data_IF_474410294197
#
_entry.id   IF_474410294197
#
_cell.length_a   1.000
_cell.length_b   1.000
_cell.length_c   1.000
_cell.angle_alpha   90.00
_cell.angle_beta   90.00
_cell.angle_gamma   90.00
#
_symmetry.space_group_name_H-M   'P 1'
#
loop_
_entity.id
_entity.type
_entity.pdbx_description
1 polymer ?
#
# COMPACT_ATOMS: atom_id res chain seq x y z
N UNK A 1 -35.42 19.39 -21.92
CA UNK A 1 -35.02 17.66 -22.91
C UNK A 1 -34.87 16.54 -21.34
N UNK A 2 -35.78 15.74 -20.84
CA UNK A 2 -36.26 15.02 -19.59
C UNK A 2 -35.35 13.82 -20.24
N UNK A 3 -33.99 13.74 -19.35
CA UNK A 3 -33.74 12.15 -19.54
C UNK A 3 -32.77 11.56 -17.63
N UNK A 4 -33.50 10.89 -17.46
CA UNK A 4 -33.96 10.06 -15.77
C UNK A 4 -32.83 9.07 -16.46
N UNK A 5 -31.71 9.40 -15.44
CA UNK A 5 -31.02 8.22 -14.76
C UNK A 5 -31.65 7.31 -13.96
N UNK A 6 -31.59 6.34 -14.43
CA UNK A 6 -32.29 4.91 -13.33
C UNK A 6 -31.19 4.36 -12.39
N UNK A 7 -31.65 4.55 -11.23
CA UNK A 7 -30.85 3.93 -9.92
C UNK A 7 -31.36 2.61 -9.76
N UNK A 8 -30.44 1.28 -10.34
CA UNK A 8 -30.88 0.57 -10.21
C UNK A 8 -30.25 -0.69 -8.59
N UNK A 9 -31.03 -0.56 -8.02
CA UNK A 9 -31.10 -0.86 -6.91
C UNK A 9 -31.18 -2.45 -6.56
N UNK A 10 -29.97 -3.24 -6.32
CA UNK A 10 -29.76 -4.50 -6.60
C UNK A 10 -29.91 -4.53 -4.85
N UNK A 11 -30.75 -5.19 -5.10
CA UNK A 11 -31.37 -6.05 -3.97
C UNK A 11 -31.28 -7.27 -4.02
N UNK A 12 -30.24 -8.29 -3.31
CA UNK A 12 -29.65 -9.53 -2.90
C UNK A 12 -31.28 -10.33 -2.75
N UNK A 13 -31.70 -10.96 -3.29
CA UNK A 13 -32.88 -11.94 -2.84
C UNK A 13 -32.41 -13.43 -1.88
N UNK A 14 -32.50 -12.98 -0.68
CA UNK A 14 -32.61 -13.77 0.46
C UNK A 14 -33.51 -15.31 -0.18
N UNK A 15 -33.06 -16.42 -0.44
CA UNK A 15 -33.87 -17.25 -0.80
C UNK A 15 -34.75 -17.86 0.70
N UNK A 16 -36.08 -17.68 1.08
CA UNK A 16 -36.42 -18.25 2.29
C UNK A 16 -37.45 -19.57 1.15
N UNK A 17 -36.86 -20.58 2.17
CA UNK A 17 -37.92 -21.61 1.76
C UNK A 17 -38.52 -21.33 2.71
N UNK A 18 -39.61 -21.23 2.60
CA UNK A 18 -41.27 -21.74 3.25
C UNK A 18 -41.79 -22.84 2.59
N UNK A 19 -41.93 -24.08 2.98
CA UNK A 19 -42.77 -24.98 2.94
C UNK A 19 -43.52 -25.32 4.25
N UNK A 20 -44.66 -25.02 4.27
CA UNK A 20 -45.84 -25.35 5.28
C UNK A 20 -46.33 -26.88 4.95
N UNK A 21 -46.41 -27.82 5.98
CA UNK A 21 -47.97 -28.43 6.46
C UNK A 21 -47.00 -30.28 5.77
N UNK A 22 -46.83 -31.19 6.25
CA UNK A 22 -47.80 -32.01 7.03
C UNK A 22 -47.36 -32.83 8.12
N UNK A 23 -47.58 -33.01 9.14
CA UNK A 23 -48.46 -33.90 10.10
C UNK A 23 -47.91 -35.27 10.59
N UNK A 24 -47.57 -35.33 11.34
CA UNK A 24 -47.72 -36.92 12.21
C UNK A 24 -46.90 -37.96 11.54
N UNK A 25 -45.24 -37.67 12.79
CA UNK A 25 -44.45 -39.26 12.85
C UNK A 25 -44.72 -39.50 14.14
N UNK A 26 -45.61 -40.16 14.87
CA UNK A 26 -45.82 -40.73 16.43
C UNK A 26 -44.57 -41.26 16.93
N UNK A 27 -44.14 -40.55 18.50
CA UNK A 27 -43.33 -41.30 19.19
C UNK A 27 -43.58 -42.63 19.41
N UNK A 28 -42.84 -43.69 19.46
CA UNK A 28 -43.33 -45.33 19.23
C UNK A 28 -41.69 -45.52 20.66
N UNK A 29 -41.58 -45.48 21.86
CA UNK A 29 -41.41 -45.97 22.75
C UNK A 29 -41.12 -47.71 22.23
N UNK A 30 -40.06 -48.40 22.87
CA UNK A 30 -40.17 -49.91 22.29
C UNK A 30 -39.83 -50.58 21.52
N UNK A 31 -37.98 -50.85 21.65
CA UNK A 31 -38.38 -52.29 21.14
C UNK A 31 -36.69 -52.99 22.40
N UNK A 32 -37.00 -53.48 22.93
CA UNK A 32 -36.45 -53.83 24.04
C UNK A 32 -36.24 -55.44 22.94
N UNK A 33 -34.83 -55.23 22.51
CA UNK A 33 -34.29 -57.09 22.19
C UNK A 33 -33.71 -57.25 23.19
N UNK A 34 -34.22 -58.07 23.94
CA UNK A 34 -33.72 -59.42 24.88
C UNK A 34 -32.98 -60.13 23.76
N UNK A 35 -31.92 -60.15 24.57
CA UNK A 35 -30.19 -61.17 23.90
C UNK A 35 -29.95 -61.74 24.77
N UNK A 36 -30.41 -62.99 24.59
CA UNK A 36 -30.21 -64.51 25.93
C UNK A 36 -28.77 -64.21 26.27
N UNK A 37 -29.18 -64.58 27.87
CA UNK A 37 -27.80 -64.79 28.48
C UNK A 37 -27.29 -66.22 28.09
N UNK A 38 -26.29 -66.20 27.29
CA UNK A 38 -25.07 -67.34 27.02
C UNK A 38 -23.71 -66.82 28.20
N UNK A 39 -23.82 -67.49 29.26
CA UNK A 39 -22.34 -66.76 30.14
C UNK A 39 -21.04 -68.02 29.45
N UNK A 40 -20.51 -67.46 29.94
CA UNK A 40 -18.62 -67.82 29.96
C UNK A 40 -17.50 -68.16 29.16
N UNK A 41 -17.00 -67.55 28.34
CA UNK A 41 -15.83 -68.00 28.50
C UNK A 41 -14.69 -66.58 27.59
N UNK A 42 -14.58 -65.56 28.39
CA UNK A 42 -13.57 -64.74 28.34
C UNK A 42 -13.37 -63.47 29.53
N UNK A 43 -12.56 -64.58 30.40
CA UNK A 43 -11.64 -63.30 31.38
C UNK A 43 -10.72 -62.38 31.13
N UNK A 44 -11.15 -61.37 29.55
CA UNK A 44 -10.21 -61.10 29.52
C UNK A 44 -10.26 -59.67 28.90
N UNK A 45 -10.58 -58.35 29.82
CA UNK A 45 -11.10 -57.12 29.06
C UNK A 45 -11.94 -56.64 27.93
N UNK A 46 -13.20 -57.23 27.81
CA UNK A 46 -14.44 -56.83 27.43
C UNK A 46 -15.32 -55.43 27.55
N UNK A 47 -14.57 -54.08 27.90
CA UNK A 47 -15.89 -53.62 28.27
C UNK A 47 -16.89 -53.22 27.33
N UNK A 48 -18.47 -53.30 28.50
CA UNK A 48 -19.38 -53.34 27.56
C UNK A 48 -19.68 -52.37 26.33
N UNK A 49 -20.63 -53.25 25.50
CA UNK A 49 -20.88 -52.44 23.79
C UNK A 49 -21.07 -50.84 24.22
N UNK A 50 -21.79 -50.96 25.70
CA UNK A 50 -22.71 -49.47 25.97
C UNK A 50 -21.47 -48.44 26.31
N UNK A 51 -20.36 -49.31 26.69
CA UNK A 51 -19.33 -48.40 27.51
C UNK A 51 -18.12 -48.18 26.03
N UNK A 52 -18.23 -48.81 25.46
CA UNK A 52 -17.40 -48.30 23.83
C UNK A 52 -18.07 -47.38 23.33
N UNK A 53 -18.90 -47.67 23.51
CA UNK A 53 -20.11 -46.35 22.23
C UNK A 53 -19.76 -44.91 23.65
N UNK A 54 -19.79 -44.94 24.60
CA UNK A 54 -19.90 -43.72 25.41
C UNK A 54 -18.26 -43.41 25.30
N UNK A 55 -17.21 -43.86 25.45
CA UNK A 55 -15.65 -43.71 25.00
C UNK A 55 -15.73 -43.37 23.74
N UNK A 56 -16.54 -43.28 22.55
CA UNK A 56 -15.91 -43.15 21.19
C UNK A 56 -16.61 -42.38 21.40
N UNK A 57 -17.91 -41.66 21.81
CA UNK A 57 -18.82 -40.56 21.62
C UNK A 57 -18.12 -39.20 22.64
N UNK A 58 -17.33 -39.31 23.71
CA UNK A 58 -16.45 -38.80 24.34
C UNK A 58 -15.35 -38.18 24.11
N UNK A 59 -14.51 -39.33 23.30
CA UNK A 59 -13.62 -39.04 22.21
C UNK A 59 -14.11 -37.99 21.22
N UNK A 60 -15.01 -38.45 20.29
CA UNK A 60 -15.59 -37.43 19.68
C UNK A 60 -15.80 -35.53 19.76
N UNK A 61 -16.28 -35.51 21.05
CA UNK A 61 -16.31 -34.18 21.77
C UNK A 61 -15.57 -33.17 22.18
N UNK A 62 -14.64 -34.48 22.42
CA UNK A 62 -13.37 -33.90 23.07
C UNK A 62 -12.65 -33.36 21.82
N UNK A 63 -12.15 -34.02 20.77
CA UNK A 63 -11.67 -33.56 19.21
C UNK A 63 -12.60 -32.32 18.90
N UNK A 64 -13.83 -31.95 19.27
CA UNK A 64 -14.82 -30.98 18.78
C UNK A 64 -13.95 -30.26 19.51
N UNK A 65 -14.12 -30.17 20.90
CA UNK A 65 -13.64 -28.89 21.85
C UNK A 65 -12.40 -28.57 21.20
N UNK A 66 -11.68 -29.52 21.03
CA UNK A 66 -9.90 -29.11 20.48
C UNK A 66 -9.89 -28.10 19.78
N UNK A 67 -10.70 -29.04 18.62
CA UNK A 67 -10.72 -28.20 17.60
C UNK A 67 -11.33 -26.57 17.93
N UNK A 68 -12.35 -26.15 18.41
CA UNK A 68 -12.97 -25.16 18.59
C UNK A 68 -12.07 -24.03 19.48
N UNK A 69 -10.76 -24.67 20.51
CA UNK A 69 -9.97 -24.05 21.56
C UNK A 69 -8.99 -23.84 20.73
N UNK A 70 -8.14 -24.36 19.63
CA UNK A 70 -7.38 -23.71 18.85
C UNK A 70 -7.90 -23.22 17.64
N UNK A 71 -8.98 -22.71 17.82
CA UNK A 71 -9.64 -21.43 16.38
C UNK A 71 -9.65 -20.67 17.54
N UNK A 72 -10.27 -20.39 18.52
CA UNK A 72 -9.64 -19.42 19.72
C UNK A 72 -8.24 -18.82 19.88
N UNK A 73 -7.54 -19.82 19.75
CA UNK A 73 -5.91 -19.60 19.73
C UNK A 73 -5.96 -18.74 18.45
N UNK A 74 -5.91 -19.17 17.61
CA UNK A 74 -5.86 -18.55 15.91
C UNK A 74 -6.13 -17.43 15.61
N UNK A 75 -7.43 -17.29 16.47
CA UNK A 75 -8.00 -15.53 16.45
C UNK A 75 -7.82 -14.66 17.28
N UNK A 76 -7.46 -15.18 18.41
CA UNK A 76 -6.21 -14.36 19.37
C UNK A 76 -5.12 -13.74 18.61
N UNK A 77 -4.26 -14.30 17.94
CA UNK A 77 -3.54 -14.30 16.87
C UNK A 77 -3.49 -13.12 16.03
N UNK A 78 -4.89 -13.22 15.06
CA UNK A 78 -5.01 -12.30 14.23
C UNK A 78 -5.88 -11.25 15.05
N UNK A 79 -5.78 -11.02 15.92
CA UNK A 79 -6.61 -9.87 16.73
C UNK A 79 -5.53 -8.93 17.21
N UNK A 80 -5.15 -7.88 16.95
CA UNK A 80 -3.69 -6.86 17.46
C UNK A 80 -3.89 -6.61 18.88
N UNK A 81 -5.47 -6.41 19.48
CA UNK A 81 -5.89 -6.04 20.75
C UNK A 81 -5.83 -7.34 21.80
N UNK A 82 -6.17 -8.51 21.03
CA UNK A 82 -5.81 -9.58 22.05
C UNK A 82 -4.23 -10.02 22.57
N UNK A 83 -3.68 -9.92 21.38
CA UNK A 83 -1.87 -10.15 21.62
C UNK A 83 -1.35 -9.01 22.60
N UNK A 84 -1.58 -7.69 22.71
CA UNK A 84 -1.30 -6.70 23.29
C UNK A 84 -1.75 -6.85 24.70
N UNK A 85 -2.62 -8.16 24.58
CA UNK A 85 -3.21 -8.02 26.40
C UNK A 85 -2.14 -9.16 26.87
N UNK A 86 -1.87 -10.12 26.34
CA UNK A 86 -1.23 -11.63 26.76
C UNK A 86 0.30 -11.22 27.19
N UNK A 87 0.64 -10.11 26.74
CA UNK A 87 2.57 -9.83 27.11
C UNK A 87 3.17 -8.97 28.61
N UNK A 88 1.74 -8.85 29.48
CA UNK A 88 1.85 -8.47 30.58
C UNK A 88 1.56 -8.91 31.91
N UNK A 89 0.11 -9.70 31.54
CA UNK A 89 -0.41 -10.31 32.75
C UNK A 89 -0.48 -11.98 32.91
N UNK A 90 -0.14 -12.75 31.66
CA UNK A 90 -0.26 -14.43 32.67
C UNK A 90 -1.44 -15.15 32.62
N UNK A 91 -2.39 -13.83 31.98
CA UNK A 91 -3.74 -14.37 32.22
C UNK A 91 -5.13 -14.68 30.90
N UNK A 92 -4.95 -15.52 30.50
CA UNK A 92 -5.44 -16.17 29.18
C UNK A 92 -6.83 -15.12 29.45
N UNK A 93 -6.97 -14.13 28.17
CA UNK A 93 -8.25 -13.77 27.74
C UNK A 93 -9.58 -14.54 27.65
N UNK A 94 -10.73 -14.43 28.05
CA UNK A 94 -11.67 -14.75 28.24
C UNK A 94 -12.14 -15.17 26.66
N UNK A 95 -13.04 -15.89 26.25
CA UNK A 95 -13.76 -16.26 25.34
C UNK A 95 -14.58 -14.95 24.50
N UNK A 96 -15.36 -14.91 25.67
CA UNK A 96 -16.38 -13.53 25.18
C UNK A 96 -15.86 -12.39 25.07
N UNK A 97 -14.42 -11.86 25.68
CA UNK A 97 -13.81 -11.04 25.67
C UNK A 97 -12.52 -10.98 24.13
N UNK A 98 -12.37 -12.26 23.71
CA UNK A 98 -11.40 -12.21 22.54
C UNK A 98 -13.00 -12.10 21.36
N UNK A 99 -13.99 -12.65 21.48
CA UNK A 99 -15.08 -12.14 20.29
C UNK A 99 -15.28 -10.92 19.95
N UNK A 100 -15.63 -10.61 21.11
CA UNK A 100 -15.74 -8.51 21.08
C UNK A 100 -14.99 -8.61 20.75
N UNK A 101 -13.94 -8.32 21.04
CA UNK A 101 -12.26 -7.35 19.77
C UNK A 101 -12.29 -7.94 19.25
N UNK A 102 -12.28 -9.27 18.74
CA UNK A 102 -12.51 -9.95 16.75
C UNK A 102 -13.65 -8.93 16.32
N UNK A 103 -15.03 -9.09 16.75
CA UNK A 103 -16.24 -7.92 16.38
C UNK A 103 -15.79 -6.76 15.58
N UNK A 104 -14.92 -6.44 17.28
CA UNK A 104 -14.27 -4.63 16.99
C UNK A 104 -13.45 -4.70 15.72
N UNK A 105 -13.00 -5.11 15.76
CA UNK A 105 -11.63 -5.29 14.92
C UNK A 105 -12.03 -5.60 13.30
N UNK A 106 -13.16 -6.86 13.27
CA UNK A 106 -13.49 -6.76 11.99
C UNK A 106 -14.30 -5.02 11.00
N UNK A 107 -15.33 -4.90 12.21
CA UNK A 107 -15.65 -3.60 12.11
C UNK A 107 -14.93 -2.38 12.06
N UNK A 108 -13.47 -2.52 12.14
CA UNK A 108 -12.20 -1.41 11.90
C UNK A 108 -11.87 -1.36 10.48
N UNK A 109 -11.66 -2.68 10.53
CA UNK A 109 -10.80 -3.68 9.09
C UNK A 109 -11.90 -3.31 7.98
N UNK A 110 -12.82 -3.26 8.04
CA UNK A 110 -14.32 -2.78 7.39
C UNK A 110 -14.55 -1.02 7.22
N UNK A 111 -14.27 -0.55 7.93
CA UNK A 111 -14.18 1.09 7.46
C UNK A 111 -12.89 1.22 7.17
N UNK A 112 -11.45 0.56 7.52
CA UNK A 112 -10.43 1.28 6.94
C UNK A 112 -10.13 0.56 5.69
N UNK A 113 -10.56 -0.53 5.30
CA UNK A 113 -11.23 -0.58 3.51
C UNK A 113 -12.01 -0.15 3.08
N UNK A 114 -12.95 1.14 3.18
CA UNK A 114 -13.96 1.65 2.79
C UNK A 114 -13.07 3.11 3.04
N UNK A 115 -12.36 3.56 3.68
CA UNK A 115 -11.77 4.71 3.49
C UNK A 115 -10.74 4.43 2.48
N UNK A 116 -10.01 3.60 2.98
CA UNK A 116 -8.75 3.37 1.33
C UNK A 116 -9.75 3.04 0.00
N UNK A 117 -10.54 2.37 -0.23
CA UNK A 117 -10.92 2.54 -1.82
C UNK A 117 -11.26 4.24 -2.05
N UNK A 118 -12.22 4.70 -1.10
CA UNK A 118 -12.38 5.86 -1.20
C UNK A 118 -11.48 6.64 -1.66
N UNK A 119 -9.78 6.89 -1.27
CA UNK A 119 -8.72 7.45 -1.16
C UNK A 119 -8.22 7.58 -2.72
N UNK A 120 -8.16 5.30 -3.43
CA UNK A 120 -7.89 5.20 -4.70
C UNK A 120 -8.90 6.03 -5.13
N UNK A 121 -9.69 5.90 -5.15
CA UNK A 121 -10.94 6.63 -6.35
C UNK A 121 -10.67 8.11 -6.33
N UNK A 122 -10.33 8.90 -5.42
CA UNK A 122 -9.94 10.29 -5.29
C UNK A 122 -8.55 10.43 -6.16
N UNK A 123 -7.66 9.61 -5.95
CA UNK A 123 -6.27 9.38 -6.50
C UNK A 123 -6.37 9.10 -8.26
N UNK A 124 -7.35 8.31 -8.21
CA UNK A 124 -7.40 8.31 -9.97
C UNK A 124 -7.80 9.44 -10.63
N UNK A 125 -9.09 10.12 -9.85
CA UNK A 125 -9.68 11.21 -10.95
C UNK A 125 -9.07 12.30 -10.98
N UNK A 126 -7.83 12.25 -9.72
CA UNK A 126 -6.55 13.46 -9.97
C UNK A 126 -5.77 12.93 -10.68
N UNK A 127 -4.97 11.66 -11.15
CA UNK A 127 -4.36 11.42 -12.03
C UNK A 127 -4.96 11.30 -13.60
N UNK A 128 -6.39 11.43 -13.96
CA UNK A 128 -6.94 11.74 -14.84
C UNK A 128 -7.22 13.55 -15.03
N UNK A 129 -7.44 13.85 -13.86
CA UNK A 129 -7.70 15.27 -14.56
C UNK A 129 -5.77 15.72 -14.46
N UNK A 130 -5.02 15.25 -14.06
CA UNK A 130 -3.77 15.81 -14.69
C UNK A 130 -3.20 15.07 -15.46
N UNK A 131 -4.03 14.23 -16.28
CA UNK A 131 -3.37 13.78 -17.95
C UNK A 131 -3.98 14.24 -18.70
N UNK A 132 -5.47 14.99 -18.54
CA UNK A 132 -6.14 15.49 -19.48
C UNK A 132 -5.29 17.56 -19.07
N UNK A 133 -4.93 17.98 -18.25
CA UNK A 133 -4.37 19.22 -18.08
C UNK A 133 -3.12 18.70 -19.26
N UNK A 134 -2.19 17.96 -18.89
CA UNK A 134 -0.81 17.55 -19.69
C UNK A 134 -1.14 17.95 -21.29
N UNK A 135 -2.12 16.83 -21.47
CA UNK A 135 -2.40 16.53 -22.79
C UNK A 135 -3.30 18.64 -23.43
N UNK A 136 -4.13 19.01 -22.78
CA UNK A 136 -4.43 20.44 -23.31
C UNK A 136 -2.90 21.13 -23.53
N UNK A 137 -1.90 20.97 -22.70
CA UNK A 137 -0.87 21.78 -22.49
C UNK A 137 0.32 21.74 -23.91
N UNK A 138 0.24 20.23 -24.17
CA UNK A 138 1.12 19.61 -25.11
C UNK A 138 0.19 20.14 -26.53
N UNK A 139 -1.01 20.61 -26.83
CA UNK A 139 -1.45 20.75 -27.90
C UNK A 139 -1.56 21.90 -27.81
N UNK A 140 -1.28 22.99 -26.82
CA UNK A 140 -0.66 24.36 -27.10
C UNK A 140 0.18 24.53 -27.55
N UNK A 141 1.28 23.90 -26.83
CA UNK A 141 2.66 23.85 -27.42
C UNK A 141 3.03 23.50 -28.48
N UNK A 142 2.29 22.24 -29.17
CA UNK A 142 2.17 21.58 -30.57
C UNK A 142 2.23 22.66 -31.27
N UNK A 143 0.97 23.69 -30.72
CA UNK A 143 0.52 24.51 -32.10
C UNK A 143 1.18 25.61 -31.92
N UNK A 144 2.00 25.97 -31.22
CA UNK A 144 2.75 27.39 -30.95
C UNK A 144 3.78 26.95 -31.82
N UNK A 145 4.69 25.82 -31.91
CA UNK A 145 5.41 25.34 -32.45
C UNK A 145 5.75 25.02 -34.35
N UNK A 146 3.83 24.73 -34.34
CA UNK A 146 3.60 25.07 -35.59
C UNK A 146 3.55 26.13 -36.27
N UNK A 147 3.76 27.70 -35.81
CA UNK A 147 3.82 28.39 -35.88
C UNK A 147 4.99 28.70 -36.35
N UNK A 148 4.48 29.13 -38.01
CA UNK A 148 6.23 29.75 -39.13
C UNK A 148 6.33 31.34 -38.79
N UNK A 149 7.64 31.75 -37.59
CA UNK A 149 7.71 32.74 -36.86
C UNK A 149 8.77 32.49 -35.65
N UNK A 150 8.13 31.45 -34.53
CA UNK A 150 8.41 31.40 -33.29
C UNK A 150 9.96 30.37 -33.59
N UNK A 151 10.10 29.92 -33.92
CA UNK A 151 11.54 28.79 -34.26
C UNK A 151 12.21 29.67 -34.13
N UNK A 152 12.82 30.84 -34.80
CA UNK A 152 14.09 31.60 -34.27
C UNK A 152 14.52 32.22 -33.18
N UNK A 153 13.26 31.65 -31.87
CA UNK A 153 13.85 31.97 -30.60
C UNK A 153 13.59 31.43 -29.75
N UNK A 154 13.87 29.93 -30.22
CA UNK A 154 14.41 28.95 -29.58
C UNK A 154 16.03 29.06 -29.63
N UNK A 155 17.01 29.12 -28.45
CA UNK A 155 17.99 29.43 -28.07
C UNK A 155 18.33 27.47 -27.83
N UNK A 156 18.80 26.53 -29.22
CA UNK A 156 19.12 25.35 -28.66
C UNK A 156 19.42 25.01 -27.85
N UNK A 157 19.09 23.70 -27.38
CA UNK A 157 19.31 23.36 -26.10
C UNK A 157 21.35 22.83 -25.86
N UNK A 158 21.42 23.19 -26.89
CA UNK A 158 23.17 22.65 -27.27
C UNK A 158 23.73 23.70 -27.21
N UNK A 159 23.19 25.06 -27.01
CA UNK A 159 23.98 26.30 -26.95
C UNK A 159 23.41 26.82 -25.50
N UNK A 160 22.91 26.43 -25.11
CA UNK A 160 22.59 26.53 -23.45
C UNK A 160 23.44 26.16 -23.01
N UNK A 161 23.69 24.44 -23.12
CA UNK A 161 24.24 23.61 -22.75
C UNK A 161 26.44 24.23 -22.66
N UNK A 162 26.25 24.43 -23.90
CA UNK A 162 27.97 25.00 -24.28
C UNK A 162 28.17 26.29 -23.24
N UNK A 163 27.51 27.07 -23.33
CA UNK A 163 27.07 28.33 -22.11
C UNK A 163 27.22 28.01 -20.86
N UNK A 164 26.07 27.09 -20.51
CA UNK A 164 26.53 26.74 -18.88
C UNK A 164 28.28 25.90 -18.94
N UNK A 165 27.95 25.19 -19.45
CA UNK A 165 29.64 24.72 -19.57
C UNK A 165 30.92 25.56 -19.35
N UNK A 166 30.59 26.44 -20.56
CA UNK A 166 31.92 27.60 -20.48
C UNK A 166 31.56 28.30 -19.26
N UNK A 167 30.75 29.19 -18.46
CA UNK A 167 30.79 29.42 -17.19
C UNK A 167 31.55 28.51 -16.30
N UNK A 168 31.16 27.16 -16.20
CA UNK A 168 31.46 26.36 -14.73
C UNK A 168 33.02 26.10 -15.06
N UNK A 169 33.24 26.00 -16.04
CA UNK A 169 34.87 25.68 -16.59
C UNK A 169 35.82 26.84 -16.39
N UNK A 170 34.71 28.15 -16.46
CA UNK A 170 35.76 29.58 -16.14
C UNK A 170 35.59 29.25 -14.85
N UNK A 171 34.88 29.32 -13.75
CA UNK A 171 34.69 29.04 -12.44
C UNK A 171 35.49 28.13 -11.77
N UNK A 172 35.77 27.07 -12.18
CA UNK A 172 36.46 25.67 -11.95
C UNK A 172 38.12 26.13 -11.90
N UNK A 173 38.23 27.17 -12.79
CA UNK A 173 39.59 27.26 -13.08
C UNK A 173 40.17 28.66 -12.50
N UNK A 174 39.32 29.43 -11.71
CA UNK A 174 39.85 30.24 -10.63
C UNK A 174 39.72 29.07 -9.40
N UNK A 175 38.77 28.17 -9.29
CA UNK A 175 38.57 27.42 -7.90
C UNK A 175 40.26 26.51 -7.96
N UNK A 176 40.75 26.05 -8.66
CA UNK A 176 41.79 25.45 -8.67
C UNK A 176 42.91 26.03 -8.49
N UNK A 177 42.64 27.63 -8.66
CA UNK A 177 44.26 28.43 -8.62
C UNK A 177 43.81 29.07 -6.69
N UNK A 178 42.61 29.16 -6.15
CA UNK A 178 42.27 30.02 -4.89
C UNK A 178 41.96 29.16 -3.75
N UNK A 179 41.61 27.56 -3.98
CA UNK A 179 41.47 26.83 -3.54
C UNK A 179 42.60 25.60 -2.79
N UNK A 180 43.09 26.37 -1.48
CA UNK A 180 43.95 24.84 -0.96
C UNK A 180 43.20 23.69 -0.59
N UNK A 181 44.45 22.26 -1.04
CA UNK A 181 43.51 21.30 -0.64
C UNK A 181 44.11 20.15 0.64
N UNK A 182 44.99 20.85 1.35
CA UNK A 182 46.03 20.09 2.33
C UNK A 182 45.68 20.11 3.21
N UNK A 183 44.80 20.55 3.74
CA UNK A 183 43.87 20.17 5.27
C UNK A 183 42.46 20.49 5.24
N UNK A 184 41.65 20.09 6.22
CA UNK A 184 40.08 20.66 6.20
C UNK A 184 40.00 22.45 6.67
N UNK A 185 40.82 23.09 7.56
CA UNK A 185 41.15 24.05 8.00
C UNK A 185 40.94 25.05 6.45
N UNK A 186 42.43 24.70 6.05
CA UNK A 186 43.03 25.52 4.68
C UNK A 186 41.69 25.10 3.61
N UNK A 187 41.17 23.91 3.42
CA UNK A 187 39.97 24.22 2.66
C UNK A 187 38.59 25.05 2.87
N UNK A 188 38.07 24.82 4.03
CA UNK A 188 37.24 25.55 4.78
C UNK A 188 37.50 27.17 4.57
N UNK A 189 38.73 27.70 4.89
CA UNK A 189 38.93 29.11 4.44
C UNK A 189 39.13 29.63 2.88
N UNK A 190 39.54 29.04 2.54
CA UNK A 190 40.21 29.05 1.11
C UNK A 190 38.60 28.99 -0.01
N UNK A 191 38.14 28.04 0.18
CA UNK A 191 37.33 28.24 -0.36
C UNK A 191 35.87 28.57 -0.42
N UNK A 192 35.35 29.28 1.66
CA UNK A 192 34.87 31.03 1.77
C UNK A 192 35.48 32.19 1.24
N UNK A 193 36.19 32.54 1.59
CA UNK A 193 37.09 33.47 0.41
C UNK A 193 37.25 33.18 -1.30
N UNK A 194 37.02 32.14 -1.54
CA UNK A 194 36.86 32.10 -3.13
C UNK A 194 35.34 32.30 -3.67
N UNK A 195 34.67 31.43 -2.78
CA UNK A 195 33.33 32.12 -2.95
C UNK A 195 32.89 33.85 -3.00
N UNK A 196 33.35 34.23 -1.91
CA UNK A 196 33.49 35.45 -1.87
C UNK A 196 34.31 36.86 -2.13
N UNK A 197 35.21 36.15 -3.48
CA UNK A 197 35.68 37.03 -4.12
C UNK A 197 35.49 36.69 -5.67
N UNK A 198 34.91 35.19 -5.75
CA UNK A 198 35.15 35.24 -7.55
C UNK A 198 33.39 34.61 -7.82
N UNK A 199 32.72 34.54 -7.05
CA UNK A 199 31.07 34.25 -7.43
C UNK A 199 29.91 34.95 -6.81
N UNK A 200 30.71 36.43 -6.94
CA UNK A 200 29.66 37.74 -6.86
C UNK A 200 28.97 37.83 -8.17
N UNK A 201 27.74 38.52 -7.94
CA UNK A 201 26.96 38.51 -9.15
C UNK A 201 27.56 39.24 -9.77
N UNK A 202 28.21 40.40 -9.78
CA UNK A 202 29.16 41.19 -10.84
C UNK A 202 29.94 40.75 -11.67
N UNK A 203 30.89 39.93 -10.95
CA UNK A 203 31.80 38.92 -11.58
C UNK A 203 31.28 37.71 -12.37
N UNK A 204 29.83 37.20 -11.79
CA UNK A 204 29.47 36.13 -12.83
C UNK A 204 28.90 36.52 -14.28
N UNK A 205 28.26 37.80 -14.17
CA UNK A 205 28.00 38.58 -15.00
C UNK A 205 29.11 39.14 -16.38
N UNK A 206 30.16 39.50 -15.66
CA UNK A 206 31.13 39.75 -16.47
C UNK A 206 31.53 38.36 -17.03
N UNK A 207 31.84 37.00 -16.28
CA UNK A 207 31.94 35.48 -16.88
C UNK A 207 30.77 35.35 -18.19
N UNK A 208 29.68 35.98 -17.70
CA UNK A 208 28.48 35.26 -18.59
C UNK A 208 28.68 36.21 -19.89
N UNK A 209 29.12 37.54 -20.03
CA UNK A 209 28.81 38.07 -21.21
C UNK A 209 30.36 37.90 -21.88
N UNK A 210 31.59 37.49 -20.99
CA UNK A 210 32.36 37.14 -21.88
C UNK A 210 32.72 35.57 -22.45
N UNK A 211 31.64 35.09 -21.86
CA UNK A 211 31.22 33.57 -22.49
C UNK A 211 30.51 33.97 -23.85
N UNK A 212 29.75 34.39 -23.98
CA UNK A 212 28.73 35.02 -24.58
C UNK A 212 29.13 35.94 -25.89
N UNK A 213 30.05 36.83 -25.49
CA UNK A 213 30.83 37.08 -26.69
C UNK A 213 32.02 35.98 -27.53
N UNK A 214 32.55 35.05 -26.61
CA UNK A 214 33.11 34.13 -27.39
C UNK A 214 32.56 33.00 -28.23
N UNK A 215 31.55 32.82 -27.63
CA UNK A 215 30.62 32.03 -28.47
C UNK A 215 29.97 32.31 -29.51
N UNK A 216 29.65 34.00 -29.52
CA UNK A 216 28.88 34.78 -30.62
C UNK A 216 30.07 35.18 -31.89
N UNK A 217 31.40 35.13 -31.40
CA UNK A 217 32.45 35.33 -32.17
C UNK A 217 32.92 34.03 -33.18
N UNK A 218 32.77 32.80 -32.20
CA UNK A 218 33.03 31.35 -32.96
C UNK A 218 31.56 31.43 -33.82
N UNK A 219 31.05 32.01 -33.96
CA UNK A 219 29.56 31.84 -34.68
C UNK A 219 29.77 32.71 -36.40
N UNK A 220 30.10 33.59 -35.91
CA UNK A 220 30.62 34.56 -36.94
C UNK A 220 31.81 34.21 -37.75
N UNK A 221 32.99 33.59 -37.05
CA UNK A 221 34.13 33.03 -37.90
C UNK A 221 33.91 31.94 -38.54
N UNK A 222 32.36 31.11 -38.93
CA UNK A 222 32.13 30.31 -39.64
C UNK A 222 31.59 30.36 -40.89
N UNK A 223 31.11 32.11 -40.75
CA UNK A 223 30.59 32.61 -42.07
C UNK A 223 31.56 33.56 -42.76
N UNK A 224 32.70 33.12 -42.90
CA UNK A 224 33.65 33.82 -44.12
C UNK A 224 34.44 32.72 -44.61
#
# INVERSE_FOLDING_TARGET
>A
MTEEERDSDQRYPFSRCSSTGSIHTLTSSANNTDVTDDEDSDRGNQMSYKERRREAHTQAEQKRRNAINKGYDSLQDLVPTCQNSEQGQGYKMSKATVLQKSIDYIQFLKKEKAQQEKEVAALQKEVVALTIMKLNYEQIVSAHQSQPGQLNKQISDDVKFQVFRAVMDSLHQTFDQCVATNNFAEISGSVISWVEEHCKPQILREIMCGVLQQLGTHEAAFMN
#
